data_IF_075502058118
#
_entry.id   IF_075502058118
#
_cell.length_a   1.000
_cell.length_b   1.000
_cell.length_c   1.000
_cell.angle_alpha   90.00
_cell.angle_beta   90.00
_cell.angle_gamma   90.00
#
_symmetry.space_group_name_H-M   'P 1'
#
loop_
_entity.id
_entity.type
_entity.pdbx_description
1 polymer ?
#
# COMPACT_ATOMS: atom_id res chain seq x y z
N UNK A 1 14.49 4.12 19.45
CA UNK A 1 14.53 2.78 20.25
C UNK A 1 15.02 1.74 19.62
N UNK A 2 15.84 1.04 20.05
CA UNK A 2 16.53 0.12 19.26
C UNK A 2 15.71 -1.24 18.83
N UNK A 3 15.86 -0.91 17.29
CA UNK A 3 14.97 -1.48 16.34
C UNK A 3 14.49 -2.78 16.63
N UNK A 4 12.95 -3.25 16.34
CA UNK A 4 12.30 -4.34 16.14
C UNK A 4 10.82 -4.11 16.48
N UNK A 5 10.11 -5.25 16.54
CA UNK A 5 8.50 -5.34 16.72
C UNK A 5 8.26 -5.81 17.99
N UNK A 6 6.79 -5.16 18.43
CA UNK A 6 6.44 -6.15 19.77
C UNK A 6 4.91 -6.73 18.81
N UNK A 7 4.88 -7.58 19.68
CA UNK A 7 3.27 -8.37 19.39
C UNK A 7 2.71 -8.69 20.75
N UNK A 8 1.50 -8.50 20.78
CA UNK A 8 0.69 -8.67 22.02
C UNK A 8 0.37 -10.16 21.74
N UNK A 9 0.43 -10.62 22.83
CA UNK A 9 0.14 -12.14 23.30
C UNK A 9 -1.31 -12.07 23.53
N UNK A 10 -1.81 -12.41 23.10
CA UNK A 10 -3.32 -12.28 23.76
C UNK A 10 -4.28 -13.58 24.75
N UNK A 11 -3.02 -14.29 25.32
CA UNK A 11 -3.33 -16.00 25.51
C UNK A 11 -2.65 -15.06 26.88
N UNK A 12 -1.41 -14.56 27.26
CA UNK A 12 -0.66 -14.36 27.88
C UNK A 12 -0.84 -12.98 28.84
N UNK A 13 -1.79 -12.27 27.86
CA UNK A 13 -2.17 -10.92 27.72
C UNK A 13 -0.90 -9.63 28.30
N UNK A 14 0.68 -10.18 27.31
CA UNK A 14 1.70 -9.87 27.79
C UNK A 14 2.33 -9.02 25.88
N UNK A 15 2.98 -7.84 26.26
CA UNK A 15 3.30 -7.36 25.07
C UNK A 15 4.70 -7.96 24.71
N UNK A 16 5.35 -8.76 23.65
CA UNK A 16 5.81 -9.79 23.56
C UNK A 16 7.17 -8.79 22.45
N UNK A 17 8.21 -7.94 22.76
CA UNK A 17 9.18 -7.54 22.20
C UNK A 17 9.60 -8.62 21.21
N UNK A 18 10.42 -8.26 19.92
CA UNK A 18 11.04 -9.03 19.03
C UNK A 18 12.07 -8.24 18.62
N UNK A 19 13.93 -8.48 18.99
CA UNK A 19 14.87 -7.58 18.50
C UNK A 19 15.91 -8.71 17.35
N UNK A 20 16.02 -7.56 16.87
CA UNK A 20 17.30 -8.64 16.16
C UNK A 20 18.61 -8.61 17.27
N UNK A 21 18.91 -10.18 17.17
CA UNK A 21 19.76 -10.94 17.62
C UNK A 21 21.21 -10.29 16.69
N UNK A 22 22.29 -9.66 16.59
CA UNK A 22 23.25 -9.31 16.02
C UNK A 22 24.28 -10.98 15.52
N UNK A 23 24.01 -11.64 16.60
CA UNK A 23 24.73 -13.21 16.66
C UNK A 23 24.16 -13.97 15.97
N UNK A 24 22.52 -13.99 15.70
CA UNK A 24 21.77 -15.25 14.83
C UNK A 24 21.52 -14.85 13.67
N UNK A 25 21.88 -14.70 12.72
CA UNK A 25 21.46 -14.22 11.28
C UNK A 25 20.32 -14.47 10.97
N UNK A 26 19.62 -15.26 11.02
CA UNK A 26 18.14 -15.71 10.99
C UNK A 26 16.89 -14.48 11.49
N UNK A 27 17.65 -13.95 13.05
CA UNK A 27 16.88 -12.90 13.36
C UNK A 27 17.16 -11.47 12.92
N UNK A 28 18.36 -11.40 12.08
CA UNK A 28 18.61 -10.07 11.35
C UNK A 28 17.49 -9.50 10.70
N UNK A 29 16.99 -8.34 11.14
CA UNK A 29 15.79 -7.47 10.17
C UNK A 29 16.43 -5.94 10.64
N UNK A 30 16.23 -5.19 9.68
CA UNK A 30 16.50 -3.85 9.62
C UNK A 30 15.24 -2.65 10.74
N UNK A 31 16.03 -2.18 11.64
CA UNK A 31 14.59 -1.80 12.99
C UNK A 31 13.91 -0.69 12.27
N UNK A 32 13.89 -0.13 10.90
CA UNK A 32 13.58 0.92 10.23
C UNK A 32 12.13 -0.08 9.53
N UNK A 33 11.03 -0.50 10.12
CA UNK A 33 9.62 -1.05 9.54
C UNK A 33 8.76 0.52 8.68
N UNK A 34 8.85 0.19 7.57
CA UNK A 34 7.84 0.81 6.48
C UNK A 34 6.60 0.66 6.37
N UNK A 35 6.36 -0.72 6.10
CA UNK A 35 4.92 -1.49 6.15
C UNK A 35 5.63 -2.74 6.23
N UNK A 36 3.68 -3.35 6.88
CA UNK A 36 3.77 -4.85 7.05
C UNK A 36 2.22 -5.13 6.47
N UNK A 37 2.04 -6.67 6.23
CA UNK A 37 0.98 -7.32 5.89
C UNK A 37 0.61 -8.39 6.64
N UNK A 38 -0.12 -9.17 6.46
CA UNK A 38 -0.82 -10.42 7.26
C UNK A 38 -1.28 -10.71 6.11
N UNK A 39 -0.81 -12.07 5.58
CA UNK A 39 -1.28 -12.64 4.68
C UNK A 39 -2.63 -13.79 5.45
N UNK A 40 -3.31 -14.15 4.05
CA UNK A 40 -4.26 -15.07 4.48
C UNK A 40 -3.81 -16.46 5.42
N UNK A 41 -2.75 -16.99 5.24
CA UNK A 41 -2.02 -18.30 6.11
C UNK A 41 -1.76 -17.46 7.86
N UNK A 42 -2.02 -16.40 7.47
CA UNK A 42 -1.59 -15.71 9.19
C UNK A 42 0.23 -15.04 9.45
N UNK A 43 1.09 -15.10 8.13
CA UNK A 43 2.01 -15.11 8.43
C UNK A 43 1.89 -13.54 7.96
N UNK A 44 3.06 -12.99 9.46
CA UNK A 44 3.10 -11.41 9.21
C UNK A 44 4.42 -11.18 8.28
N UNK A 45 4.39 -10.27 7.03
CA UNK A 45 5.66 -10.02 6.46
C UNK A 45 5.95 -8.18 6.92
N UNK A 46 7.29 -8.20 6.93
CA UNK A 46 7.63 -6.35 7.15
C UNK A 46 8.35 -6.60 6.25
N UNK A 47 7.99 -4.95 5.40
CA UNK A 47 9.09 -4.34 4.77
C UNK A 47 9.79 -3.47 5.24
N UNK A 48 10.92 -3.14 5.00
CA UNK A 48 12.01 -1.83 5.45
C UNK A 48 12.73 -1.86 4.45
N UNK A 49 14.17 -0.89 4.73
CA UNK A 49 14.31 -0.36 3.61
C UNK A 49 15.72 -1.57 2.62
N UNK A 50 15.83 -2.68 3.44
CA UNK A 50 16.62 -3.51 2.49
C UNK A 50 16.38 -4.61 2.49
N UNK A 51 15.32 -5.28 3.17
CA UNK A 51 14.36 -6.35 2.69
C UNK A 51 13.33 -6.48 3.05
N UNK A 52 12.80 -7.92 2.86
CA UNK A 52 11.48 -8.22 3.33
C UNK A 52 11.69 -9.40 4.06
N UNK A 53 10.78 -8.98 5.28
CA UNK A 53 10.72 -10.60 6.21
C UNK A 53 9.36 -11.24 6.40
N UNK A 54 9.58 -12.28 6.25
CA UNK A 54 8.46 -13.23 6.37
C UNK A 54 8.31 -13.29 8.08
N UNK A 55 7.13 -13.25 8.78
CA UNK A 55 7.12 -14.18 10.14
C UNK A 55 6.45 -14.70 10.07
N UNK A 56 6.68 -16.28 9.95
CA UNK A 56 5.19 -17.30 10.57
C UNK A 56 5.08 -17.29 11.95
N UNK A 57 4.00 -17.46 12.42
CA UNK A 57 3.19 -17.49 14.03
C UNK A 57 3.11 -18.82 14.31
N UNK A 58 3.56 -19.50 13.08
CA UNK A 58 3.45 -20.98 13.97
C UNK A 58 4.57 -21.33 14.87
N UNK A 59 4.32 -22.30 15.90
CA UNK A 59 5.18 -23.38 16.57
C UNK A 59 6.89 -22.28 17.00
N UNK A 60 7.29 -22.47 15.55
CA UNK A 60 8.98 -22.61 15.39
C UNK A 60 8.92 -21.79 13.95
N UNK A 61 10.15 -20.58 14.38
CA UNK A 61 11.15 -19.87 14.11
C UNK A 61 9.97 -18.95 12.74
N UNK A 62 10.47 -17.51 12.66
CA UNK A 62 10.79 -16.69 11.73
C UNK A 62 11.67 -17.01 10.68
N UNK A 63 11.32 -17.25 9.44
CA UNK A 63 11.94 -17.83 8.05
C UNK A 63 12.39 -16.34 7.74
N UNK A 64 13.53 -16.04 7.53
CA UNK A 64 14.64 -14.72 6.74
C UNK A 64 14.55 -15.27 5.02
N UNK A 65 13.41 -14.25 4.14
CA UNK A 65 14.05 -14.65 3.15
C UNK A 65 14.64 -13.57 2.80
N UNK A 66 15.41 -13.54 2.55
CA UNK A 66 16.83 -12.65 2.48
C UNK A 66 16.26 -12.14 0.96
N UNK A 67 15.66 -10.63 0.40
CA UNK A 67 15.64 -10.29 -1.11
C UNK A 67 16.80 -9.43 -0.91
N UNK A 68 17.75 -10.06 -2.07
CA UNK A 68 19.08 -8.81 -2.54
C UNK A 68 19.32 -7.85 -1.49
N UNK A 69 20.02 -7.33 -0.64
CA UNK A 69 19.91 -6.33 0.35
C UNK A 69 20.47 -5.09 -0.85
N UNK A 70 21.22 -5.44 -1.84
CA UNK A 70 21.31 -3.88 -2.45
C UNK A 70 20.03 -3.15 -3.23
N UNK A 71 19.10 -3.00 -3.12
CA UNK A 71 17.96 -2.93 -3.31
C UNK A 71 17.33 -2.31 -2.35
N UNK A 72 16.73 -0.76 -1.79
CA UNK A 72 16.12 -0.34 -1.34
C UNK A 72 14.45 -0.98 -1.32
N UNK A 73 13.72 -1.60 -1.02
CA UNK A 73 12.62 -1.80 -1.11
C UNK A 73 11.20 -0.84 -0.71
N UNK A 74 10.49 -0.85 -1.69
CA UNK A 74 9.31 0.28 -1.00
C UNK A 74 8.31 -0.04 -1.08
N UNK A 75 7.67 -1.08 -1.76
CA UNK A 75 6.48 -1.89 -1.91
C UNK A 75 6.65 -3.01 -2.28
N UNK A 76 5.98 -4.12 -2.27
CA UNK A 76 5.75 -5.38 -2.40
C UNK A 76 4.06 -5.75 -2.23
N UNK A 77 3.48 -6.86 -2.82
CA UNK A 77 2.62 -7.47 -3.24
C UNK A 77 3.20 -8.35 -2.96
N UNK A 78 2.23 -9.76 -2.52
CA UNK A 78 1.75 -11.05 -2.60
C UNK A 78 0.37 -10.80 -3.74
N UNK A 79 0.65 -11.53 -4.74
CA UNK A 79 -0.90 -11.28 -5.78
C UNK A 79 -1.89 -12.77 -5.85
N UNK A 80 -2.77 -13.12 -6.18
CA UNK A 80 -2.87 -14.27 -6.29
C UNK A 80 -2.57 -16.03 -6.43
N UNK A 81 -1.75 -15.80 -7.17
CA UNK A 81 -0.57 -16.33 -7.27
C UNK A 81 0.63 -17.09 -6.52
N UNK A 82 0.59 -16.26 -5.23
CA UNK A 82 1.39 -16.31 -4.32
C UNK A 82 3.00 -15.50 -4.73
N UNK A 83 2.82 -15.51 -6.31
CA UNK A 83 4.13 -14.62 -6.52
C UNK A 83 4.34 -13.27 -6.02
N UNK A 84 5.67 -13.03 -5.51
CA UNK A 84 6.42 -11.83 -4.44
C UNK A 84 6.32 -11.04 -5.48
N UNK A 85 5.50 -9.61 -5.78
CA UNK A 85 6.57 -8.47 -6.31
C UNK A 85 6.92 -7.72 -5.13
N UNK A 86 8.66 -6.54 -5.99
CA UNK A 86 8.82 -6.22 -5.22
C UNK A 86 9.03 -5.12 -6.08
N UNK A 87 9.16 -3.41 -5.14
CA UNK A 87 9.36 -2.24 -6.06
C UNK A 87 10.56 -1.42 -5.07
N UNK A 88 11.57 -1.41 -5.64
CA UNK A 88 12.67 -0.52 -5.40
C UNK A 88 13.31 1.02 -5.81
N UNK A 89 13.83 1.92 -4.50
CA UNK A 89 14.01 3.03 -5.08
C UNK A 89 14.45 2.99 -6.47
N UNK A 90 15.15 2.34 -6.73
CA UNK A 90 16.05 2.37 -8.36
C UNK A 90 15.17 2.39 -9.56
N UNK A 91 14.11 2.04 -9.11
CA UNK A 91 12.71 2.14 -10.37
C UNK A 91 13.02 0.62 -10.43
N UNK A 92 13.35 -0.52 -10.34
CA UNK A 92 13.32 -2.28 -10.56
C UNK A 92 11.79 -2.60 -9.77
N UNK A 93 11.05 -3.16 -10.61
CA UNK A 93 9.92 -4.31 -10.29
C UNK A 93 10.28 -5.75 -10.09
N UNK A 94 10.36 -6.54 -9.66
CA UNK A 94 11.11 -7.51 -9.33
C UNK A 94 9.82 -8.17 -8.94
N UNK A 95 9.76 -9.69 -9.76
CA UNK A 95 8.57 -10.65 -9.20
C UNK A 95 9.71 -12.19 -8.99
N UNK A 96 9.18 -12.65 -7.64
CA UNK A 96 9.32 -13.76 -7.06
C UNK A 96 8.67 -14.60 -7.22
N UNK A 97 9.28 -15.98 -7.75
CA UNK A 97 8.23 -17.33 -7.01
C UNK A 97 7.62 -17.61 -6.14
N UNK A 98 6.44 -18.56 -5.52
CA UNK A 98 6.42 -18.66 -4.53
C UNK A 98 7.53 -19.75 -3.70
N UNK A 99 8.43 -20.42 -4.17
CA UNK A 99 9.77 -20.75 -3.86
C UNK A 99 10.52 -19.89 -3.56
N UNK A 100 10.65 -18.56 -3.47
CA UNK A 100 11.75 -17.48 -3.11
C UNK A 100 12.66 -17.53 -4.33
N UNK A 101 12.25 -17.84 -5.33
CA UNK A 101 13.27 -17.62 -6.41
C UNK A 101 12.87 -16.66 -7.39
N UNK A 102 13.78 -15.56 -7.69
CA UNK A 102 13.53 -14.72 -9.11
C UNK A 102 13.01 -14.76 -9.90
N UNK A 103 11.72 -14.81 -10.51
CA UNK A 103 10.94 -15.04 -11.69
C UNK A 103 11.51 -14.01 -12.52
N UNK A 104 11.29 -12.59 -12.55
CA UNK A 104 12.39 -11.91 -13.43
C UNK A 104 12.05 -10.39 -13.03
N UNK A 105 12.02 -9.38 -13.52
CA UNK A 105 12.33 -8.24 -14.10
C UNK A 105 10.87 -7.57 -14.80
N UNK A 106 9.82 -6.65 -14.03
CA UNK A 106 8.87 -6.25 -15.12
C UNK A 106 9.62 -5.18 -16.12
N UNK A 107 9.72 -5.32 -17.47
CA UNK A 107 9.69 -3.91 -18.24
C UNK A 107 8.83 -2.91 -18.16
N UNK A 108 9.37 -1.87 -19.32
CA UNK A 108 8.35 -0.56 -19.47
C UNK A 108 7.33 -1.32 -20.27
N UNK A 109 7.69 -2.84 -21.20
CA UNK A 109 7.21 -2.85 -22.13
C UNK A 109 5.84 -3.49 -21.54
N UNK A 110 5.59 -4.00 -20.38
CA UNK A 110 4.98 -5.42 -19.44
C UNK A 110 5.19 -6.68 -19.55
N UNK A 111 6.64 -6.90 -20.45
CA UNK A 111 6.72 -8.44 -19.91
C UNK A 111 8.56 -8.67 -18.68
N UNK A 112 8.26 -9.63 -18.50
CA UNK A 112 9.43 -10.26 -17.85
C UNK A 112 10.12 -10.56 -18.12
N UNK A 113 11.31 -10.00 -17.53
CA UNK A 113 12.66 -9.92 -18.37
C UNK A 113 13.81 -11.20 -16.79
N UNK A 114 14.24 -11.99 -17.34
CA UNK A 114 15.30 -12.54 -16.21
C UNK A 114 16.45 -11.42 -16.28
N UNK A 115 16.84 -10.32 -16.88
CA UNK A 115 17.88 -9.49 -17.00
C UNK A 115 17.71 -8.19 -16.22
N UNK A 116 17.98 -7.54 -15.06
CA UNK A 116 17.88 -6.52 -14.67
C UNK A 116 17.64 -5.40 -15.60
N UNK A 117 16.47 -5.21 -16.12
CA UNK A 117 15.93 -4.13 -16.51
C UNK A 117 15.00 -3.24 -15.67
N UNK A 118 15.42 -1.83 -15.29
CA UNK A 118 14.56 -0.71 -14.60
C UNK A 118 13.11 -0.33 -15.44
N UNK A 119 12.27 -0.30 -14.15
CA UNK A 119 10.89 0.05 -14.59
C UNK A 119 10.65 1.56 -15.02
N UNK A 120 12.04 2.32 -14.46
CA UNK A 120 12.54 3.63 -14.52
C UNK A 120 11.14 4.35 -13.47
N UNK A 121 10.51 3.88 -12.77
CA UNK A 121 9.48 4.56 -11.96
C UNK A 121 9.66 4.47 -10.68
N UNK A 122 9.39 5.49 -9.94
CA UNK A 122 9.26 4.98 -8.58
C UNK A 122 8.26 4.68 -7.85
N UNK A 123 7.90 3.43 -7.53
CA UNK A 123 6.50 2.54 -7.65
C UNK A 123 6.54 2.82 -5.86
N UNK A 124 5.99 3.08 -5.30
CA UNK A 124 5.54 3.39 -3.80
C UNK A 124 4.10 2.67 -3.16
N UNK A 125 3.63 1.98 -3.58
CA UNK A 125 2.57 0.80 -3.66
C UNK A 125 1.84 0.08 -4.51
N UNK A 126 1.26 -1.28 -3.70
CA UNK A 126 0.74 -2.38 -4.71
C UNK A 126 -0.74 -2.85 -4.37
N UNK A 127 -1.21 -2.89 -5.06
CA UNK A 127 -2.92 -3.76 -5.08
C UNK A 127 -2.98 -4.60 -5.87
N UNK A 128 -3.52 -5.64 -5.65
CA UNK A 128 -4.37 -6.01 -6.99
C UNK A 128 -5.78 -6.21 -6.29
N UNK A 129 -6.72 -6.19 -7.64
CA UNK A 129 -8.31 -6.16 -7.76
C UNK A 129 -8.84 -7.74 -7.30
N UNK A 130 -9.86 -7.55 -7.44
CA UNK A 130 -10.41 -8.95 -7.30
C UNK A 130 -10.67 -9.34 -8.90
N UNK A 131 -10.26 -9.05 -9.97
CA UNK A 131 -10.20 -9.26 -11.23
C UNK A 131 -9.02 -9.77 -11.94
N UNK A 132 -7.73 -9.96 -10.58
CA UNK A 132 -6.18 -9.81 -10.59
C UNK A 132 -5.77 -8.57 -11.28
N UNK A 133 -6.22 -7.41 -11.64
CA UNK A 133 -5.72 -6.56 -12.17
C UNK A 133 -4.58 -5.97 -11.35
N UNK A 134 -3.36 -5.75 -11.05
CA UNK A 134 -2.19 -5.19 -10.56
C UNK A 134 -2.12 -3.44 -11.04
N UNK A 135 -2.13 -3.34 -9.94
CA UNK A 135 -2.47 -1.50 -9.66
C UNK A 135 -1.18 -1.25 -8.92
N UNK A 136 -0.33 -0.07 -10.08
CA UNK A 136 0.79 0.47 -9.41
C UNK A 136 1.09 1.51 -9.18
N UNK A 137 1.01 2.36 -7.59
CA UNK A 137 1.15 3.92 -7.46
C UNK A 137 2.20 4.12 -7.20
N UNK A 138 2.55 5.62 -8.28
CA UNK A 138 4.45 6.08 -8.73
C UNK A 138 4.62 7.14 -7.33
N UNK A 139 5.61 7.44 -7.33
CA UNK A 139 5.61 8.79 -6.44
C UNK A 139 5.50 10.32 -7.35
N UNK A 140 5.69 10.16 -8.78
CA UNK A 140 5.44 11.36 -9.94
C UNK A 140 4.68 10.98 -11.04
N UNK A 141 4.88 9.37 -11.21
CA UNK A 141 4.19 9.28 -12.42
C UNK A 141 2.68 8.40 -12.30
N UNK A 142 2.08 8.87 -11.69
CA UNK A 142 0.55 8.53 -11.41
C UNK A 142 0.26 6.95 -11.38
N UNK A 143 -0.28 6.63 -11.28
CA UNK A 143 -1.05 5.13 -11.22
C UNK A 143 -0.96 4.54 -12.42
N UNK A 144 -0.48 3.00 -12.46
CA UNK A 144 -0.08 2.50 -13.10
C UNK A 144 -1.43 0.84 -12.97
N UNK A 145 -2.16 0.84 -14.48
CA UNK A 145 -2.99 -1.07 -13.92
C UNK A 145 -2.06 -1.68 -15.37
N UNK A 146 -1.99 -2.67 -14.63
CA UNK A 146 -1.76 -4.11 -15.19
C UNK A 146 -2.48 -4.94 -15.29
N UNK A 147 -3.12 -5.43 -16.92
CA UNK A 147 -3.63 -6.66 -16.93
C UNK A 147 -3.16 -7.75 -17.37
N UNK A 148 -3.35 -9.03 -17.12
CA UNK A 148 -2.31 -10.24 -17.76
C UNK A 148 -3.05 -10.21 -18.89
N UNK A 149 -2.42 -10.18 -20.17
CA UNK A 149 -2.19 -11.33 -21.64
C UNK A 149 -1.29 -12.05 -21.66
N UNK A 150 -0.79 -12.79 -20.90
CA UNK A 150 -0.38 -13.83 -20.95
C UNK A 150 0.55 -14.56 -19.91
N UNK A 151 1.41 -15.66 -19.73
CA UNK A 151 2.36 -15.77 -18.40
C UNK A 151 2.67 -14.97 -17.70
N UNK A 152 3.55 -14.34 -18.91
CA UNK A 152 4.45 -13.27 -18.50
C UNK A 152 4.40 -12.06 -19.06
N UNK A 153 3.68 -11.27 -19.53
CA UNK A 153 2.94 -10.59 -20.52
C UNK A 153 2.29 -9.68 -19.69
N UNK A 154 1.72 -8.00 -19.69
CA UNK A 154 0.71 -7.01 -19.07
C UNK A 154 0.65 -6.11 -20.01
N UNK A 155 -0.38 -6.03 -20.32
CA UNK A 155 -1.17 -4.60 -20.78
C UNK A 155 -0.73 -3.68 -20.21
N UNK A 156 -0.10 -2.33 -20.14
CA UNK A 156 0.04 -1.56 -19.22
C UNK A 156 -0.89 -0.26 -19.56
N UNK A 157 -1.36 0.22 -18.45
CA UNK A 157 -2.08 1.82 -18.99
C UNK A 157 -1.68 2.84 -17.89
N UNK A 158 -1.43 3.66 -18.27
CA UNK A 158 -0.71 4.93 -17.12
C UNK A 158 -2.14 6.33 -17.13
N UNK A 159 -2.26 6.51 -15.87
CA UNK A 159 -3.08 7.57 -15.59
C UNK A 159 -2.44 8.21 -14.76
N UNK A 160 -2.69 9.88 -15.27
CA UNK A 160 -1.73 11.14 -14.58
C UNK A 160 -2.70 12.19 -14.40
N UNK A 161 -2.20 13.25 -13.43
CA UNK A 161 -2.79 14.53 -13.47
C UNK A 161 -3.22 15.11 -14.59
N UNK A 162 -4.02 15.90 -15.14
CA UNK A 162 -4.03 16.80 -16.07
C UNK A 162 -4.86 17.51 -15.81
N UNK A 163 -4.45 19.18 -16.28
CA UNK A 163 -4.75 20.23 -16.00
C UNK A 163 -6.57 20.51 -16.60
N UNK A 164 -6.73 20.28 -17.74
CA UNK A 164 -7.71 20.26 -18.71
C UNK A 164 -9.01 19.04 -18.26
N UNK A 165 -8.49 18.08 -17.34
CA UNK A 165 -9.37 16.91 -17.32
C UNK A 165 -9.76 16.62 -16.22
N UNK A 166 -11.11 17.41 -15.51
CA UNK A 166 -11.38 17.26 -14.10
C UNK A 166 -11.54 16.14 -13.22
N UNK A 167 -11.80 14.79 -14.31
CA UNK A 167 -12.16 13.75 -13.78
C UNK A 167 -10.64 12.84 -13.73
N UNK A 168 -9.33 13.01 -14.11
CA UNK A 168 -8.20 12.86 -13.98
C UNK A 168 -8.03 12.39 -12.81
N UNK A 169 -6.27 11.77 -12.33
CA UNK A 169 -6.15 11.59 -10.27
C UNK A 169 -6.06 12.99 -10.43
N UNK A 170 -6.13 13.50 -9.08
CA UNK A 170 -5.86 15.14 -8.08
C UNK A 170 -4.87 14.79 -7.79
N UNK A 171 -3.21 14.02 -8.22
CA UNK A 171 -1.92 14.34 -8.27
C UNK A 171 -1.50 13.14 -8.18
N UNK A 172 -0.09 13.26 -8.86
CA UNK A 172 1.00 12.15 -9.35
C UNK A 172 1.25 11.48 -8.36
N UNK A 173 1.38 11.55 -7.13
CA UNK A 173 2.01 11.19 -5.92
C UNK A 173 1.01 9.74 -5.36
N UNK A 174 0.98 8.40 -5.84
CA UNK A 174 0.07 7.85 -5.10
C UNK A 174 0.98 7.25 -3.92
N UNK A 175 0.55 7.06 -3.39
CA UNK A 175 1.49 6.56 -1.81
C UNK A 175 0.16 5.09 -1.22
N UNK A 176 -0.86 5.00 -1.53
CA UNK A 176 -1.76 4.17 -1.13
C UNK A 176 -2.94 3.86 -2.44
N UNK A 177 -3.54 2.73 -2.27
CA UNK A 177 -4.15 1.89 -3.41
C UNK A 177 -5.12 1.06 -2.10
N UNK A 178 -6.40 0.70 -2.35
CA UNK A 178 -6.71 0.08 -1.69
C UNK A 178 -8.68 -0.34 -2.44
N UNK A 179 -9.09 -1.54 -2.41
CA UNK A 179 -10.13 -1.74 -2.99
C UNK A 179 -10.73 -2.42 -1.54
N UNK A 180 -12.27 -1.65 -1.31
CA UNK A 180 -12.87 -1.78 -0.17
C UNK A 180 -14.04 -2.91 -0.61
N UNK A 181 -14.43 -3.77 0.69
CA UNK A 181 -15.51 -4.90 0.17
C UNK A 181 -16.51 -4.11 -0.19
N UNK A 182 -17.16 -3.16 -0.79
CA UNK A 182 -18.16 -2.56 -2.13
C UNK A 182 -17.02 -2.85 -3.10
N UNK A 183 -15.86 -3.26 -3.66
CA UNK A 183 -15.27 -3.39 -4.73
C UNK A 183 -14.70 -2.11 -5.13
N UNK A 184 -15.10 -1.02 -4.72
CA UNK A 184 -14.29 0.29 -5.39
C UNK A 184 -12.98 0.28 -4.84
N UNK A 185 -12.53 1.31 -5.96
CA UNK A 185 -10.86 1.31 -5.45
C UNK A 185 -10.72 2.49 -5.01
N UNK A 186 -10.36 2.97 -3.42
CA UNK A 186 -9.47 4.16 -3.58
C UNK A 186 -7.95 4.49 -3.74
N UNK A 187 -7.49 5.63 -4.15
CA UNK A 187 -6.27 6.12 -4.30
C UNK A 187 -5.79 7.17 -3.54
N UNK A 188 -4.91 6.64 -2.70
CA UNK A 188 -4.60 7.68 -2.04
C UNK A 188 -3.34 8.63 -2.12
N UNK A 189 -3.77 10.04 -2.89
CA UNK A 189 -2.59 10.89 -3.30
C UNK A 189 -1.52 11.85 -2.01
N UNK A 190 -0.38 11.81 -2.57
CA UNK A 190 0.55 12.63 -1.32
C UNK A 190 0.60 13.92 -1.85
N UNK A 191 0.06 14.83 -1.83
CA UNK A 191 -1.18 16.53 -2.49
C UNK A 191 -1.99 16.56 -2.92
N UNK A 192 -3.04 15.62 -3.35
CA UNK A 192 -4.19 15.38 -4.13
C UNK A 192 -5.55 14.88 -2.93
N UNK A 193 -4.98 14.51 -1.69
CA UNK A 193 -6.01 14.01 -1.28
C UNK A 193 -6.50 12.56 -1.74
N UNK A 194 -7.72 12.17 -1.03
CA UNK A 194 -8.48 11.07 -1.72
C UNK A 194 -8.91 10.94 -3.21
N UNK A 195 -8.98 9.81 -3.88
CA UNK A 195 -9.67 9.87 -4.99
C UNK A 195 -10.83 8.65 -5.01
N UNK A 196 -11.54 8.63 -5.81
CA UNK A 196 -12.05 7.45 -6.23
C UNK A 196 -12.07 6.59 -7.49
N UNK A 197 -11.62 5.72 -7.91
CA UNK A 197 -11.64 4.81 -9.59
C UNK A 197 -13.28 4.76 -9.55
N UNK A 198 -14.01 5.22 -10.65
CA UNK A 198 -15.09 4.60 -11.37
C UNK A 198 -15.01 4.72 -12.53
N UNK A 199 -15.53 3.39 -13.20
CA UNK A 199 -15.50 3.27 -14.98
C UNK A 199 -16.38 3.46 -15.44
N UNK A 200 -17.04 4.22 -16.13
CA UNK A 200 -17.85 4.64 -17.14
C UNK A 200 -19.08 3.53 -17.67
N UNK A 201 -19.79 3.63 -18.17
CA UNK A 201 -20.58 2.91 -18.99
C UNK A 201 -20.26 2.02 -20.31
N UNK A 202 -19.15 2.85 -21.13
CA UNK A 202 -18.17 2.89 -22.10
C UNK A 202 -17.34 2.31 -21.43
N UNK A 203 -16.97 1.93 -20.37
CA UNK A 203 -15.33 1.15 -20.01
C UNK A 203 -14.41 2.10 -19.74
N UNK A 204 -14.51 3.90 -19.52
CA UNK A 204 -13.28 4.42 -19.54
C UNK A 204 -13.38 4.91 -17.54
N UNK A 205 -12.28 4.76 -17.40
CA UNK A 205 -11.81 5.39 -16.25
C UNK A 205 -11.52 6.29 -15.94
N UNK A 206 -12.33 7.52 -14.95
CA UNK A 206 -12.01 8.65 -14.39
C UNK A 206 -12.04 8.66 -12.19
N UNK A 207 -11.48 9.32 -12.54
CA UNK A 207 -11.32 10.04 -10.74
C UNK A 207 -12.32 10.55 -10.32
N UNK A 208 -12.78 10.02 -9.45
CA UNK A 208 -13.76 11.46 -8.26
C UNK A 208 -12.59 11.78 -6.91
N UNK A 209 -12.59 12.68 -7.16
CA UNK A 209 -12.01 13.66 -5.95
C UNK A 209 -12.69 14.78 -5.59
N UNK A 210 -12.03 15.92 -4.26
CA UNK A 210 -12.56 17.04 -3.64
C UNK A 210 -13.20 17.96 -5.09
N UNK A 211 -12.27 18.27 -6.15
CA UNK A 211 -12.66 19.16 -7.20
C UNK A 211 -13.63 19.06 -8.21
N UNK A 212 -14.41 17.71 -8.09
CA UNK A 212 -14.98 17.13 -8.59
C UNK A 212 -16.59 16.83 -7.70
N UNK A 213 -16.63 15.94 -7.61
CA UNK A 213 -17.83 15.27 -6.80
C UNK A 213 -17.54 14.80 -5.56
N UNK A 214 -16.14 14.32 -4.82
CA UNK A 214 -15.80 14.46 -3.83
C UNK A 214 -15.98 15.56 -3.04
N UNK A 215 -17.14 16.46 -2.95
CA UNK A 215 -16.57 17.61 -2.97
C UNK A 215 -16.33 17.99 -0.93
N UNK A 216 -16.99 17.03 -0.37
CA UNK A 216 -16.77 16.75 1.09
C UNK A 216 -15.45 16.52 1.39
N UNK A 217 -14.74 16.11 1.12
CA UNK A 217 -13.44 15.93 1.62
C UNK A 217 -12.77 17.22 1.81
N UNK A 218 -12.32 17.21 3.00
CA UNK A 218 -11.20 18.22 3.61
C UNK A 218 -9.91 18.63 2.99
N UNK A 219 -9.52 18.66 1.78
CA UNK A 219 -8.29 18.83 0.89
C UNK A 219 -7.34 19.60 1.99
N UNK A 220 -7.67 20.97 2.15
CA UNK A 220 -6.61 22.24 2.60
C UNK A 220 -5.66 21.32 3.80
N UNK A 221 -6.16 20.24 4.71
CA UNK A 221 -5.82 20.06 5.47
C UNK A 221 -5.29 18.82 5.50
N UNK A 222 -5.89 17.85 4.41
CA UNK A 222 -5.96 16.11 4.49
C UNK A 222 -5.53 15.88 2.79
N UNK A 223 -4.28 16.51 2.29
CA UNK A 223 -4.26 16.86 1.06
C UNK A 223 -3.27 15.51 1.03
N UNK A 224 -2.42 14.99 2.15
CA UNK A 224 -1.34 14.39 1.87
C UNK A 224 -1.35 12.60 2.54
N UNK A 225 -2.30 11.68 1.74
CA UNK A 225 -2.58 10.29 2.38
C UNK A 225 -1.12 9.79 1.78
N UNK A 226 -1.23 8.73 3.49
CA UNK A 226 -0.50 7.91 3.29
C UNK A 226 -0.83 6.68 2.85
N UNK A 227 -1.94 6.23 3.76
CA UNK A 227 -2.44 5.14 4.20
C UNK A 227 -4.01 4.63 4.22
N UNK A 228 -4.77 3.99 3.34
CA UNK A 228 -5.68 3.33 3.40
C UNK A 228 -6.29 2.01 3.81
N UNK A 229 -7.79 2.00 4.84
CA UNK A 229 -7.89 0.51 5.08
C UNK A 229 -9.44 0.74 5.55
N UNK A 230 -9.59 -0.63 5.49
CA UNK A 230 -11.44 -0.73 6.21
C UNK A 230 -11.64 -1.32 7.42
N UNK A 231 -12.46 -0.61 8.18
CA UNK A 231 -12.88 -1.83 9.49
C UNK A 231 -14.30 -1.63 9.48
N UNK A 232 -14.92 -2.07 10.11
CA UNK A 232 -16.01 -2.27 10.22
C UNK A 232 -17.00 -1.37 9.45
N UNK A 233 -16.63 -1.79 8.31
CA UNK A 233 -17.60 -1.10 6.86
C UNK A 233 -17.31 0.50 7.41
N UNK A 234 -15.94 1.07 8.14
CA UNK A 234 -15.67 2.57 8.21
C UNK A 234 -14.09 2.43 6.89
N UNK A 235 -14.20 3.39 6.37
CA UNK A 235 -12.76 3.69 5.17
C UNK A 235 -12.17 4.93 6.53
N UNK A 236 -11.24 3.98 6.79
CA UNK A 236 -9.94 5.02 7.31
C UNK A 236 -8.68 5.81 6.25
N UNK A 237 -8.07 7.30 6.29
CA UNK A 237 -7.51 7.16 5.74
C UNK A 237 -6.53 8.15 6.57
N UNK A 238 -5.30 7.76 6.34
CA UNK A 238 -4.29 8.40 7.45
C UNK A 238 -3.55 9.38 6.57
N UNK A 239 -3.46 10.23 7.41
CA UNK A 239 -2.79 11.54 6.56
C UNK A 239 -1.58 11.93 7.91
N UNK A 240 -0.76 13.15 7.04
CA UNK A 240 0.39 13.84 7.89
C UNK A 240 -0.78 14.68 8.82
N UNK A 241 -1.39 14.65 8.74
CA UNK A 241 -2.32 15.83 9.20
C UNK A 241 -3.57 15.24 10.09
N UNK A 242 -3.70 13.80 10.45
CA UNK A 242 -4.78 13.24 11.04
C UNK A 242 -5.67 12.29 10.42
N UNK A 243 -6.49 11.78 10.78
CA UNK A 243 -6.78 10.22 10.41
C UNK A 243 -8.49 10.80 10.07
N UNK A 244 -8.61 10.28 8.69
CA UNK A 244 -9.99 10.86 8.71
C UNK A 244 -10.87 9.21 8.06
N UNK A 245 -11.85 9.33 9.00
CA UNK A 245 -12.45 8.07 9.02
C UNK A 245 -14.69 8.41 7.94
N UNK A 246 -14.80 7.85 7.20
CA UNK A 246 -16.27 7.71 6.82
C UNK A 246 -16.97 6.27 6.24
N UNK A 247 -18.08 6.13 6.30
CA UNK A 247 -18.98 4.85 6.46
C UNK A 247 -18.43 4.85 4.81
N UNK A 248 -18.53 3.21 4.49
CA UNK A 248 -18.28 2.75 3.37
C UNK A 248 -19.80 2.61 2.40
N UNK A 249 -20.60 2.74 3.26
CA UNK A 249 -22.22 2.85 2.38
C UNK A 249 -22.86 4.19 2.34
N UNK A 250 -22.69 4.51 0.89
CA UNK A 250 -22.99 5.84 1.11
C UNK A 250 -23.38 5.22 -1.09
N UNK A 251 -24.10 6.11 -2.01
CA UNK A 251 -24.75 5.89 -3.03
C UNK A 251 -24.05 6.55 -3.52
N UNK A 252 -23.67 7.68 -3.45
CA UNK A 252 -23.35 8.73 -4.30
C UNK A 252 -22.24 9.06 -3.55
N UNK A 253 -20.74 9.71 -4.23
CA UNK A 253 -19.67 9.98 -3.55
C UNK A 253 -19.50 11.70 -2.54
N UNK A 254 -20.93 12.09 -3.48
CA UNK A 254 -21.31 13.35 -2.52
C UNK A 254 -21.83 13.29 -0.92
N UNK A 255 -22.34 12.34 -0.98
CA UNK A 255 -23.39 12.12 0.19
C UNK A 255 -22.19 11.53 1.32
N UNK A 256 -20.83 11.14 1.10
CA UNK A 256 -19.99 10.99 2.34
C UNK A 256 -19.34 11.97 3.21
N UNK A 257 -19.79 11.37 4.45
CA UNK A 257 -19.37 12.26 5.48
C UNK A 257 -18.31 12.10 6.10
N UNK A 258 -17.25 13.19 5.90
CA UNK A 258 -16.17 12.94 6.99
C UNK A 258 -15.89 13.47 7.70
N UNK A 259 -15.43 12.31 8.89
CA UNK A 259 -15.03 12.69 10.11
C UNK A 259 -13.47 13.11 10.69
N UNK A 260 -13.47 13.89 11.37
CA UNK A 260 -11.63 14.10 11.61
C UNK A 260 -11.21 13.90 13.04
N UNK A 261 -10.42 12.48 12.45
CA UNK A 261 -9.51 12.47 14.11
C UNK A 261 -8.25 13.00 14.19
N UNK A 262 -8.07 13.89 15.22
CA UNK A 262 -7.00 14.52 15.29
C UNK A 262 -6.67 14.32 16.85
N UNK A 263 -5.12 14.62 16.80
CA UNK A 263 -4.62 14.67 18.58
C UNK A 263 -4.92 15.77 19.08
N UNK A 264 -6.17 15.43 20.37
CA UNK A 264 -6.42 16.89 21.48
C UNK A 264 -5.45 16.53 22.54
N UNK A 265 -4.88 17.72 23.12
CA UNK A 265 -3.59 16.97 24.22
C UNK A 265 -4.63 16.66 25.75
N UNK A 266 -5.65 17.62 25.98
CA UNK A 266 -6.54 16.91 26.71
C UNK A 266 -7.74 15.70 26.67
N UNK A 267 -7.64 14.86 25.67
CA UNK A 267 -8.36 14.25 25.55
C UNK A 267 -7.77 12.85 25.44
N UNK A 268 -7.80 11.89 26.59
CA UNK A 268 -7.26 10.42 26.59
C UNK A 268 -7.07 9.40 25.53
N UNK A 269 -8.69 9.72 24.70
CA UNK A 269 -8.82 8.90 23.21
C UNK A 269 -8.91 9.58 22.03
N UNK A 270 -7.88 10.48 21.91
CA UNK A 270 -7.43 11.22 20.61
C UNK A 270 -5.88 10.63 20.35
N UNK A 271 -6.17 10.80 19.22
CA UNK A 271 -4.22 10.43 18.44
C UNK A 271 -3.53 11.06 19.18
N UNK A 272 -2.16 9.98 19.31
CA UNK A 272 -1.28 10.29 19.92
C UNK A 272 -0.14 11.28 19.18
N UNK A 273 -0.17 11.43 17.40
CA UNK A 273 0.18 12.37 16.59
C UNK A 273 -0.69 12.68 15.63
N UNK A 274 -0.83 13.53 15.31
CA UNK A 274 -1.69 13.73 13.69
C UNK A 274 -1.28 14.08 12.49
N UNK A 275 0.17 12.75 12.63
CA UNK A 275 1.02 12.47 11.24
C UNK A 275 0.58 10.61 11.52
N UNK A 276 -0.29 10.12 10.85
CA UNK A 276 -0.60 9.13 10.89
C UNK A 276 -0.31 8.43 9.63
N UNK A 277 0.47 7.72 9.91
CA UNK A 277 1.74 6.77 8.43
C UNK A 277 0.19 5.23 8.47
N UNK A 278 0.32 4.52 9.29
CA UNK A 278 -0.36 3.40 9.00
C UNK A 278 -1.22 3.06 10.19
N UNK A 279 -2.59 2.15 10.08
CA UNK A 279 -3.49 1.70 10.48
C UNK A 279 -3.56 0.10 10.36
N UNK A 280 -3.60 -0.20 11.69
CA UNK A 280 -3.25 -1.88 11.87
C UNK A 280 -4.72 -1.94 12.68
N UNK A 281 -5.46 -3.39 11.71
CA UNK A 281 -6.52 -3.99 12.82
C UNK A 281 -5.80 -5.30 12.79
N UNK A 282 -6.40 -6.15 13.90
CA UNK A 282 -6.09 -7.14 14.39
C UNK A 282 -7.43 -7.94 14.48
#
# INVERSE_FOLDING_TARGET
HRGGFSYYDRKNKQLKPYYTDYNNPDTKFNPVILNSFLDQQGNLWICNHWDVTKISFSTYACSLQAIDASFETRAFLIDEKDELWTASKKGYVRIYQPDGSLKGYLTPAGTISSQPISFQKNIYCFMEDENGVIWMGSKLDGLFQLERTGNDHFQIRQFTHQEDNPYSLSHNSIYSIYQDHQKRIWIGCHGGGLNLLEKTPEGEIRFIHSDNQLKGYPKEHFSKVRYITEVNQAILVCTTEGLLTFSNEFKQPEEINFYRNLRSPNTVSSLSSNNVTYVYTD
#
